data_IF_490752940067
#
_entry.id   IF_490752940067
#
_cell.length_a   1.000
_cell.length_b   1.000
_cell.length_c   1.000
_cell.angle_alpha   90.00
_cell.angle_beta   90.00
_cell.angle_gamma   90.00
#
_symmetry.space_group_name_H-M   'P 1'
#
loop_
_entity.id
_entity.type
_entity.pdbx_description
1 polymer ?
#
# COMPACT_ATOMS: atom_id res chain seq x y z
N UNK A 1 15.55 0.13 -11.05
CA UNK A 1 16.24 0.81 -11.58
C UNK A 1 17.21 -0.07 -12.68
N UNK A 2 17.65 -1.12 -12.59
CA UNK A 2 17.98 -2.18 -14.02
C UNK A 2 16.89 -1.94 -15.04
N UNK A 3 15.66 -2.07 -14.16
CA UNK A 3 14.23 -2.29 -15.54
C UNK A 3 14.06 -1.05 -16.43
N UNK A 4 14.57 0.08 -15.28
CA UNK A 4 14.02 1.54 -16.11
C UNK A 4 15.34 1.89 -17.10
N UNK A 5 16.56 1.37 -16.86
CA UNK A 5 17.90 1.49 -17.86
C UNK A 5 17.53 0.51 -18.72
N UNK A 6 17.11 -0.78 -18.67
CA UNK A 6 17.03 -1.62 -19.92
C UNK A 6 15.83 -0.70 -20.96
N UNK A 7 14.52 -0.29 -20.16
CA UNK A 7 13.82 0.56 -20.60
C UNK A 7 13.91 1.40 -21.82
N UNK A 8 14.93 2.47 -21.06
CA UNK A 8 15.53 3.73 -22.06
C UNK A 8 16.14 3.20 -22.72
N UNK A 9 17.43 2.32 -23.06
CA UNK A 9 18.26 1.92 -23.54
C UNK A 9 17.53 1.20 -25.12
N UNK A 10 16.56 0.06 -24.87
CA UNK A 10 16.53 -0.89 -25.54
C UNK A 10 15.41 -0.54 -26.14
N UNK A 11 14.39 0.03 -25.36
CA UNK A 11 12.82 0.18 -26.52
C UNK A 11 13.14 1.83 -26.78
N UNK A 12 14.13 2.72 -26.19
CA UNK A 12 13.62 3.88 -26.50
C UNK A 12 12.82 4.58 -26.30
N UNK A 13 12.63 4.58 -25.22
CA UNK A 13 11.48 5.69 -24.36
C UNK A 13 11.85 6.59 -23.44
N UNK A 14 10.71 7.92 -23.45
CA UNK A 14 11.28 8.97 -22.52
C UNK A 14 11.92 8.62 -21.26
N UNK A 15 12.61 9.05 -20.52
CA UNK A 15 12.99 8.90 -19.69
C UNK A 15 11.74 8.84 -18.16
N UNK A 16 10.94 9.20 -18.43
CA UNK A 16 9.67 9.68 -17.41
C UNK A 16 9.41 8.64 -17.55
N UNK A 17 8.89 7.86 -18.51
CA UNK A 17 7.90 7.01 -18.95
C UNK A 17 8.81 5.27 -18.47
N UNK A 18 9.97 5.46 -18.59
CA UNK A 18 11.09 4.16 -18.12
C UNK A 18 11.27 3.72 -17.05
N UNK A 19 11.43 5.08 -16.47
CA UNK A 19 10.97 5.20 -14.97
C UNK A 19 9.75 4.96 -13.64
N UNK A 20 8.98 5.20 -14.64
CA UNK A 20 7.07 4.24 -14.21
C UNK A 20 6.88 2.69 -14.21
N UNK A 21 7.65 2.62 -15.59
CA UNK A 21 7.67 1.18 -15.74
C UNK A 21 8.95 0.62 -14.97
N UNK A 22 10.03 1.10 -14.53
CA UNK A 22 10.60 0.78 -13.71
C UNK A 22 10.34 0.59 -12.21
N UNK A 23 9.47 1.39 -11.65
CA UNK A 23 8.48 1.43 -10.49
C UNK A 23 7.34 0.41 -10.42
N UNK A 24 6.71 0.37 -11.78
CA UNK A 24 5.81 -0.85 -11.00
C UNK A 24 6.38 -2.46 -11.51
N UNK A 25 7.44 -2.11 -12.14
CA UNK A 25 8.33 -3.76 -12.04
C UNK A 25 9.13 -3.76 -10.65
N UNK A 26 9.11 -2.95 -9.82
CA UNK A 26 9.82 -3.29 -8.65
C UNK A 26 8.88 -3.76 -7.92
N UNK A 27 7.41 -3.76 -7.74
CA UNK A 27 6.50 -4.39 -7.07
C UNK A 27 6.55 -5.87 -6.91
N UNK A 28 7.24 -6.17 -5.91
CA UNK A 28 6.82 -8.23 -6.46
C UNK A 28 5.78 -8.07 -4.66
N UNK A 29 4.27 -8.50 -5.92
CA UNK A 29 3.47 -8.81 -4.75
C UNK A 29 3.87 -10.21 -3.89
N UNK A 30 2.57 -10.13 -2.79
CA UNK A 30 2.39 -10.89 -1.64
C UNK A 30 2.33 -12.16 -2.35
N UNK A 31 1.81 -12.71 -3.89
CA UNK A 31 0.70 -13.70 -4.29
C UNK A 31 2.41 -14.16 -5.17
N UNK A 32 3.71 -13.72 -4.98
CA UNK A 32 4.92 -15.01 -5.36
C UNK A 32 5.68 -15.43 -4.54
N UNK A 33 5.49 -14.70 -2.77
CA UNK A 33 6.49 -15.06 -2.10
C UNK A 33 5.85 -16.28 -1.56
N UNK A 34 4.92 -16.58 -1.21
CA UNK A 34 4.27 -17.62 0.05
C UNK A 34 4.61 -19.00 -1.26
N UNK A 35 4.06 -19.25 -2.44
CA UNK A 35 4.35 -20.06 -3.55
C UNK A 35 5.75 -20.44 -3.20
N UNK A 36 6.66 -19.96 -3.66
CA UNK A 36 7.93 -19.80 -3.57
C UNK A 36 8.88 -20.11 -1.93
N UNK A 37 7.92 -19.96 -0.77
CA UNK A 37 8.68 -20.46 0.38
C UNK A 37 7.93 -21.61 0.72
N UNK A 38 6.91 -22.07 -0.07
CA UNK A 38 6.80 -23.84 -0.14
C UNK A 38 7.99 -24.32 -0.59
N UNK A 39 8.02 -23.95 -1.88
CA UNK A 39 9.21 -24.80 -2.17
C UNK A 39 10.57 -24.77 -1.95
N UNK A 40 10.89 -23.76 -1.55
CA UNK A 40 12.41 -23.69 -1.06
C UNK A 40 12.12 -23.82 0.23
N UNK A 41 11.75 -24.46 1.28
CA UNK A 41 11.41 -24.83 2.59
C UNK A 41 12.48 -23.78 3.42
N UNK A 42 12.94 -22.05 3.19
CA UNK A 42 13.73 -21.64 4.13
C UNK A 42 13.68 -21.75 5.28
N UNK A 43 14.84 -21.54 6.20
CA UNK A 43 14.94 -21.49 7.73
C UNK A 43 13.77 -20.39 7.96
N UNK A 44 12.74 -20.76 9.60
CA UNK A 44 11.56 -20.18 9.63
C UNK A 44 12.00 -18.61 10.14
N UNK A 45 13.26 -18.46 10.59
CA UNK A 45 13.76 -16.61 10.77
C UNK A 45 13.46 -16.20 9.60
N UNK A 46 14.02 -16.74 7.90
CA UNK A 46 14.20 -15.89 6.58
C UNK A 46 13.04 -16.00 6.17
N UNK A 47 11.97 -17.06 6.11
CA UNK A 47 11.04 -17.06 6.09
C UNK A 47 9.83 -15.78 6.59
N UNK A 48 9.78 -15.67 7.77
CA UNK A 48 9.13 -15.02 8.15
C UNK A 48 9.99 -13.25 7.62
N UNK A 49 11.12 -12.84 7.76
CA UNK A 49 11.42 -11.76 7.12
C UNK A 49 11.16 -11.57 5.63
N UNK A 50 11.10 -12.69 4.74
CA UNK A 50 10.35 -12.49 3.56
C UNK A 50 8.96 -12.38 3.15
N UNK A 51 8.24 -12.28 4.06
CA UNK A 51 6.92 -12.32 4.30
C UNK A 51 6.49 -10.81 4.82
N UNK A 52 6.94 -10.51 5.91
CA UNK A 52 7.31 -9.27 6.15
C UNK A 52 7.54 -8.19 5.11
N UNK A 53 8.91 -8.21 4.57
CA UNK A 53 9.21 -7.38 3.38
C UNK A 53 8.04 -7.77 2.28
N UNK A 54 7.63 -8.52 2.17
CA UNK A 54 6.84 -8.79 0.57
C UNK A 54 5.37 -8.04 1.27
N UNK A 55 4.95 -7.90 2.50
CA UNK A 55 4.21 -6.70 2.53
C UNK A 55 4.18 -5.50 2.75
N UNK A 56 5.55 -5.50 3.13
CA UNK A 56 5.60 -4.05 3.33
C UNK A 56 6.40 -3.25 1.64
N UNK A 57 6.75 -4.38 0.89
CA UNK A 57 6.92 -3.85 -0.50
C UNK A 57 5.69 -3.09 -0.68
N UNK A 58 4.60 -3.53 -1.35
CA UNK A 58 3.85 -3.77 -1.81
C UNK A 58 3.06 -2.20 -1.83
N UNK A 59 2.81 -1.49 -0.98
CA UNK A 59 2.18 -0.39 -0.28
C UNK A 59 3.46 0.88 -0.41
N UNK A 60 4.91 0.69 -0.23
CA UNK A 60 5.71 1.44 -0.47
C UNK A 60 5.57 1.64 -2.00
N UNK A 61 5.88 0.33 -2.64
CA UNK A 61 6.16 0.55 -4.11
C UNK A 61 4.83 1.52 -5.20
N UNK A 62 3.60 1.09 -4.62
CA UNK A 62 2.89 1.35 -5.12
C UNK A 62 2.30 3.10 -4.68
N UNK A 63 3.06 3.34 -3.81
CA UNK A 63 2.98 5.14 -3.69
C UNK A 63 4.27 5.80 -4.08
N UNK A 64 5.27 4.91 -4.88
CA UNK A 64 6.32 5.56 -5.16
C UNK A 64 6.07 5.61 -6.68
N UNK A 65 5.05 4.52 -7.60
CA UNK A 65 4.80 4.85 -8.49
C UNK A 65 3.41 5.85 -8.55
N UNK A 66 2.54 6.35 -7.58
CA UNK A 66 1.60 7.56 -7.51
C UNK A 66 2.40 8.47 -7.52
N UNK A 67 3.27 8.34 -6.58
CA UNK A 67 4.10 9.90 -6.49
C UNK A 67 5.19 10.09 -8.18
N UNK A 68 5.45 9.42 -9.00
CA UNK A 68 6.31 9.27 -10.13
C UNK A 68 5.18 9.77 -11.00
N UNK A 69 4.31 9.13 -10.83
CA UNK A 69 2.63 9.59 -12.12
C UNK A 69 2.41 11.06 -11.45
N UNK A 70 2.16 11.19 -10.33
CA UNK A 70 1.55 12.72 -9.55
C UNK A 70 2.93 13.95 -10.24
N UNK A 71 4.31 13.51 -10.19
CA UNK A 71 5.02 14.19 -10.47
C UNK A 71 5.15 14.66 -11.61
N UNK A 72 5.01 13.29 -12.68
CA UNK A 72 4.94 13.25 -14.01
C UNK A 72 3.74 14.66 -14.74
N UNK A 73 2.81 13.97 -14.27
CA UNK A 73 1.23 14.82 -14.52
C UNK A 73 1.04 16.14 -14.01
N UNK A 74 1.91 16.27 -13.10
CA UNK A 74 1.71 17.99 -12.41
C UNK A 74 3.10 18.61 -13.09
N UNK A 75 4.46 17.70 -13.10
CA UNK A 75 5.66 18.43 -13.44
C UNK A 75 5.48 19.21 -14.93
N UNK A 76 4.78 18.99 -15.78
CA UNK A 76 4.10 19.81 -17.04
C UNK A 76 3.80 20.68 -16.58
N UNK A 77 3.30 21.51 -15.49
CA UNK A 77 2.94 22.58 -14.95
C UNK A 77 4.08 23.53 -14.21
N UNK A 78 4.66 22.36 -13.33
CA UNK A 78 5.21 22.31 -11.70
C UNK A 78 6.77 23.21 -12.43
N UNK A 79 7.08 22.45 -13.93
CA UNK A 79 8.64 22.80 -14.23
C UNK A 79 8.60 24.69 -14.07
N UNK A 80 8.03 25.34 -14.34
CA UNK A 80 8.20 27.26 -14.17
C UNK A 80 7.48 27.43 -12.88
N UNK A 81 7.22 26.72 -11.97
CA UNK A 81 6.97 27.71 -10.53
C UNK A 81 8.27 27.23 -9.50
N UNK A 82 8.85 28.22 -8.94
CA UNK A 82 9.85 28.47 -7.99
C UNK A 82 9.82 27.07 -6.56
N UNK A 83 8.74 26.64 -6.22
CA UNK A 83 8.41 26.46 -5.14
C UNK A 83 7.68 24.63 -5.37
N UNK A 84 7.97 24.23 -7.00
CA UNK A 84 7.86 22.86 -7.43
C UNK A 84 7.94 21.90 -6.19
N UNK A 85 9.27 21.28 -6.04
CA UNK A 85 9.84 20.44 -5.13
C UNK A 85 8.95 20.40 -3.37
N UNK A 86 8.88 21.92 -3.09
CA UNK A 86 8.17 22.01 -1.74
C UNK A 86 6.15 21.35 -1.84
N UNK A 87 5.94 22.15 -2.74
CA UNK A 87 4.70 21.53 -2.81
C UNK A 87 4.51 19.77 -3.23
N UNK A 88 5.54 19.43 -4.09
CA UNK A 88 5.20 18.11 -4.11
C UNK A 88 5.88 17.52 -2.71
N UNK A 89 6.35 17.58 -2.08
CA UNK A 89 7.11 17.33 -0.59
C UNK A 89 5.90 17.26 0.45
N UNK A 90 5.37 18.93 0.62
CA UNK A 90 3.94 19.02 1.09
C UNK A 90 3.14 17.60 1.32
N UNK A 91 2.70 17.33 -0.66
CA UNK A 91 1.45 16.92 -0.90
C UNK A 91 2.18 14.95 -0.54
N UNK A 92 3.25 14.64 -0.62
CA UNK A 92 3.61 13.42 0.21
C UNK A 92 3.31 13.56 1.25
N UNK A 93 3.54 14.04 2.37
CA UNK A 93 3.82 14.34 3.50
C UNK A 93 1.87 14.03 4.26
N UNK A 94 1.50 15.13 2.98
CA UNK A 94 -0.33 14.83 3.63
C UNK A 94 -0.93 13.48 3.30
N UNK A 95 -0.50 12.92 1.85
CA UNK A 95 -0.99 11.66 1.99
C UNK A 95 -0.41 10.75 2.97
N UNK A 96 0.91 10.97 3.79
CA UNK A 96 1.36 9.94 4.58
C UNK A 96 0.26 9.84 5.76
N UNK A 97 -0.06 10.85 6.11
CA UNK A 97 -0.54 11.57 7.41
C UNK A 97 -2.24 11.40 7.47
N UNK A 98 -2.84 11.62 6.00
CA UNK A 98 -4.15 10.95 5.75
C UNK A 98 -4.35 9.94 5.58
N UNK A 99 -3.50 8.61 4.99
CA UNK A 99 -3.44 7.41 4.94
C UNK A 99 -3.44 6.25 6.46
N UNK A 100 -1.97 7.14 7.13
CA UNK A 100 -2.22 6.60 8.33
C UNK A 100 -3.22 6.99 9.83
N UNK A 101 -3.67 7.91 9.57
CA UNK A 101 -5.31 8.52 10.27
C UNK A 101 -6.09 7.84 9.91
N UNK A 102 -6.28 7.70 8.97
CA UNK A 102 -7.61 7.31 8.30
C UNK A 102 -7.61 5.55 8.52
N UNK A 103 -6.45 4.98 8.20
CA UNK A 103 -6.34 3.46 8.59
C UNK A 103 -6.39 3.43 9.99
N UNK A 104 -5.83 4.10 10.93
CA UNK A 104 -5.90 4.26 12.49
C UNK A 104 -7.26 3.89 13.05
N UNK A 105 -8.78 4.87 12.03
CA UNK A 105 -9.49 5.08 12.38
C UNK A 105 -10.50 3.97 11.84
N UNK A 106 -10.09 3.50 10.93
CA UNK A 106 -11.06 1.98 10.17
C UNK A 106 -10.77 0.97 11.00
N UNK A 107 -9.48 0.75 11.31
CA UNK A 107 -8.74 0.01 11.90
C UNK A 107 -9.41 -0.63 13.39
N UNK A 108 -9.80 0.69 14.30
CA UNK A 108 -10.54 0.83 15.79
C UNK A 108 -11.59 0.36 15.56
N UNK A 109 -12.48 0.94 14.38
CA UNK A 109 -13.63 0.81 14.05
C UNK A 109 -14.23 -0.53 13.79
N UNK A 110 -13.26 -1.75 13.20
CA UNK A 110 -13.56 -2.80 13.05
C UNK A 110 -13.23 -3.85 14.12
N UNK A 111 -12.73 -3.29 14.89
CA UNK A 111 -12.04 -3.68 16.02
C UNK A 111 -12.83 -3.78 17.20
N UNK A 112 -13.53 -2.29 17.51
CA UNK A 112 -14.94 -1.91 18.28
C UNK A 112 -16.00 -2.76 17.37
N UNK A 113 -16.22 -2.95 16.71
CA UNK A 113 -17.40 -3.97 15.98
C UNK A 113 -17.32 -5.52 16.47
N UNK A 114 -16.32 -5.95 16.31
CA UNK A 114 -15.53 -6.89 16.70
C UNK A 114 -15.82 -7.33 18.36
N UNK A 115 -15.30 -6.04 19.01
CA UNK A 115 -15.94 -6.42 20.66
C UNK A 115 -16.91 -6.50 21.35
N UNK A 116 -18.07 -5.59 20.30
CA UNK A 116 -19.14 -5.88 20.78
C UNK A 116 -20.40 -6.62 20.36
N UNK A 117 -19.37 -7.51 19.56
CA UNK A 117 -20.98 -9.29 19.22
C UNK A 117 -21.47 -8.86 18.45
N UNK A 118 -21.57 -7.61 17.79
CA UNK A 118 -22.76 -6.85 16.59
C UNK A 118 -23.08 -8.03 15.59
N UNK A 119 -21.74 -8.66 14.82
CA UNK A 119 -21.79 -9.42 13.85
C UNK A 119 -21.24 -11.07 14.03
N UNK A 120 -22.60 -12.00 13.75
CA UNK A 120 -22.12 -13.21 13.72
C UNK A 120 -20.88 -13.80 12.60
N UNK A 121 -20.11 -14.72 13.41
CA UNK A 121 -18.76 -15.07 13.44
C UNK A 121 -19.11 -15.68 11.88
N UNK A 122 -20.12 -16.26 10.91
CA UNK A 122 -19.94 -16.01 9.79
C UNK A 122 -20.39 -15.19 8.57
N UNK A 123 -20.54 -13.86 9.48
CA UNK A 123 -20.29 -12.64 8.15
C UNK A 123 -19.08 -11.93 8.69
N UNK A 124 -18.34 -12.07 10.02
CA UNK A 124 -17.08 -11.46 9.81
C UNK A 124 -15.91 -11.10 9.26
N UNK A 125 -15.56 -11.82 8.11
CA UNK A 125 -14.90 -11.89 6.85
C UNK A 125 -15.33 -11.08 5.72
N UNK A 126 -16.42 -11.07 5.69
CA UNK A 126 -17.50 -9.99 4.74
C UNK A 126 -17.54 -8.56 5.31
N UNK A 127 -17.90 -8.30 6.09
CA UNK A 127 -18.01 -6.66 7.16
C UNK A 127 -16.54 -6.40 7.38
N UNK A 128 -15.28 -7.66 7.19
CA UNK A 128 -14.15 -6.68 7.71
C UNK A 128 -13.50 -6.45 5.91
N UNK A 129 -14.16 -6.73 5.07
CA UNK A 129 -13.90 -6.44 3.55
C UNK A 129 -14.72 -5.62 3.51
N UNK A 130 -15.88 -5.09 3.47
CA UNK A 130 -16.94 -4.23 2.78
C UNK A 130 -16.40 -2.83 3.87
N UNK A 131 -16.03 -2.88 4.81
CA UNK A 131 -15.27 -1.57 5.16
C UNK A 131 -13.76 -1.05 5.31
N UNK A 132 -13.32 -2.25 4.95
CA UNK A 132 -12.02 -1.81 4.59
C UNK A 132 -11.57 -1.34 2.74
N UNK A 133 -12.61 -1.80 2.18
CA UNK A 133 -13.17 -1.35 0.68
C UNK A 133 -13.94 0.06 0.82
N UNK A 134 -14.43 0.30 1.31
CA UNK A 134 -15.33 1.62 1.94
C UNK A 134 -14.00 3.14 2.47
N UNK A 135 -13.41 2.29 3.05
CA UNK A 135 -12.22 3.20 3.55
C UNK A 135 -11.56 3.63 2.79
N UNK A 136 -11.27 2.86 1.94
CA UNK A 136 -9.93 2.70 0.82
C UNK A 136 -10.56 3.39 0.07
N UNK A 137 -11.92 3.69 -0.76
CA UNK A 137 -12.81 4.58 -1.61
C UNK A 137 -12.63 5.48 -1.26
N UNK A 138 -12.98 6.23 0.21
CA UNK A 138 -13.40 7.51 0.91
C UNK A 138 -11.82 8.01 0.90
N UNK A 139 -10.78 7.20 1.58
CA UNK A 139 -9.37 7.60 1.86
C UNK A 139 -8.82 8.58 0.38
N UNK A 140 -8.93 6.90 -0.74
CA UNK A 140 -8.34 7.53 -2.16
C UNK A 140 -8.86 8.51 -2.57
N UNK A 141 -10.55 8.88 -2.23
CA UNK A 141 -11.44 9.98 -3.07
C UNK A 141 -10.85 11.38 -2.53
N UNK A 142 -10.57 11.53 -1.31
CA UNK A 142 -9.94 12.54 -0.90
C UNK A 142 -8.40 12.95 -1.34
N UNK A 143 -7.62 11.97 -1.50
CA UNK A 143 -6.15 11.96 -1.93
C UNK A 143 -5.97 10.78 -2.53
N UNK A 144 -5.56 10.96 -3.94
CA UNK A 144 -4.81 9.50 -4.52
C UNK A 144 -3.28 8.77 -3.87
N UNK A 145 -3.88 7.48 -3.77
CA UNK A 145 -2.47 7.09 -3.17
C UNK A 145 -2.65 6.81 -1.63
N UNK A 146 -3.60 7.94 -1.10
CA UNK A 146 -4.05 7.19 0.63
C UNK A 146 -4.38 6.31 0.99
N UNK A 147 -5.23 5.56 0.02
CA UNK A 147 -6.26 3.87 0.27
C UNK A 147 -5.60 3.22 0.57
N UNK A 148 -3.97 3.12 -0.35
CA UNK A 148 -3.08 2.60 0.11
C UNK A 148 -2.54 2.00 1.24
N UNK A 149 -2.22 3.36 1.59
CA UNK A 149 -2.00 3.56 3.25
C UNK A 149 -3.06 2.77 4.33
N UNK A 150 -4.18 3.72 3.92
CA UNK A 150 -5.32 3.31 4.95
C UNK A 150 -4.96 1.66 4.99
N UNK A 151 -5.51 0.77 4.04
CA UNK A 151 -5.44 -0.43 4.39
C UNK A 151 -4.52 -0.98 4.68
N UNK A 152 -3.27 -0.85 4.74
CA UNK A 152 -1.71 -1.36 5.22
C UNK A 152 -2.00 -0.64 6.81
N UNK A 153 -2.62 0.21 7.27
CA UNK A 153 -2.41 0.78 8.96
C UNK A 153 -3.79 -0.01 9.15
N UNK A 154 -4.93 -0.24 8.63
CA UNK A 154 -5.92 -0.83 9.02
C UNK A 154 -5.64 -2.15 9.79
N UNK A 155 -4.96 -3.03 8.60
CA UNK A 155 -4.28 -4.44 9.09
C UNK A 155 -3.18 -4.66 9.99
N UNK A 156 -2.72 -3.42 10.10
CA UNK A 156 -1.62 -3.44 11.68
C UNK A 156 -2.22 -3.24 12.67
N UNK A 157 -3.38 -2.09 12.50
CA UNK A 157 -3.91 -1.90 13.61
C UNK A 157 -4.92 -3.61 14.40
N UNK A 158 -5.21 -3.99 13.29
CA UNK A 158 -6.33 -4.76 13.52
C UNK A 158 -5.69 -6.13 13.63
N UNK A 159 -4.33 -6.52 13.57
CA UNK A 159 -3.29 -7.35 13.94
C UNK A 159 -2.59 -7.28 15.47
N UNK A 160 -2.83 -5.64 15.89
CA UNK A 160 -2.38 -5.54 16.95
C UNK A 160 -3.22 -5.52 18.21
N UNK A 161 -4.44 -5.59 17.52
CA UNK A 161 -5.63 -5.73 18.98
C UNK A 161 -5.41 -6.81 19.47
N UNK A 162 -5.07 -7.12 20.56
CA UNK A 162 -5.01 -8.56 21.45
C UNK A 162 -6.58 -9.11 21.75
N UNK A 163 -8.05 -8.75 21.16
CA UNK A 163 -9.09 -9.51 21.72
C UNK A 163 -9.29 -10.02 20.00
N UNK A 164 -9.06 -9.74 19.05
CA UNK A 164 -9.17 -10.13 17.94
C UNK A 164 -8.23 -11.48 17.65
N UNK A 165 -8.78 -12.49 17.91
CA UNK A 165 -7.90 -14.17 17.59
C UNK A 165 -8.42 -14.30 15.95
N UNK A 166 -7.27 -14.11 15.20
CA UNK A 166 -7.24 -14.09 13.80
C UNK A 166 -7.88 -15.26 12.99
N UNK A 167 -7.35 -16.74 14.34
CA UNK A 167 -7.68 -17.85 13.94
C UNK A 167 -9.67 -18.37 13.57
N UNK A 168 -10.23 -16.79 14.00
CA UNK A 168 -11.97 -16.92 13.94
C UNK A 168 -12.29 -15.92 12.46
N UNK A 169 -11.59 -15.73 11.80
CA UNK A 169 -11.68 -15.10 10.60
C UNK A 169 -11.21 -15.81 8.83
N UNK A 170 -10.35 -16.74 9.52
CA UNK A 170 -9.84 -17.97 8.35
C UNK A 170 -10.72 -19.40 8.57
#
# INVERSE_FOLDING_TARGET
ALTALCCYSVVVLNLDISMLIGGITCVSGPTVVPPFMRTVRPKKHIANILKWESILVDPIGALVVVFMLAWFVIGGNFANQPNAVSTFIAYMVFVCILGITSGFIFGYLIGLSFRKHYIPEYLKSFFVLAVIVLGFIISDAIMHGAGLLMVTVAGLVMANMKDIKMSDIV
#
